data_IF_774809746740
#
_entry.id   IF_774809746740
#
_cell.length_a   1.000
_cell.length_b   1.000
_cell.length_c   1.000
_cell.angle_alpha   90.00
_cell.angle_beta   90.00
_cell.angle_gamma   90.00
#
_symmetry.space_group_name_H-M   'P 1'
#
loop_
_entity.id
_entity.type
_entity.pdbx_description
1 polymer ?
#
# COMPACT_ATOMS: atom_id res chain seq x y z
N UNK A 1 -35.98 -11.95 19.04
CA UNK A 1 -36.89 -10.67 19.19
C UNK A 1 -36.10 -9.76 19.79
N UNK A 2 -35.64 -8.50 18.32
CA UNK A 2 -35.17 -7.55 18.11
C UNK A 2 -35.70 -6.60 18.78
N UNK A 3 -35.25 -5.68 19.42
CA UNK A 3 -35.61 -4.55 20.03
C UNK A 3 -36.04 -3.91 19.05
N UNK A 4 -37.03 -2.61 18.83
CA UNK A 4 -37.27 -1.67 18.26
C UNK A 4 -35.98 -0.86 17.69
N UNK A 5 -35.78 -1.21 16.75
CA UNK A 5 -34.60 0.05 16.28
C UNK A 5 -34.25 1.42 17.17
N UNK A 6 -33.44 1.55 17.70
CA UNK A 6 -33.09 2.96 18.38
C UNK A 6 -33.61 4.04 16.74
N UNK A 7 -34.13 4.86 17.04
CA UNK A 7 -34.37 6.00 16.01
C UNK A 7 -32.71 6.71 15.94
N UNK A 8 -31.86 6.63 16.54
CA UNK A 8 -30.35 6.70 16.53
C UNK A 8 -29.62 6.26 15.92
N UNK A 9 -29.90 4.94 15.93
CA UNK A 9 -29.22 3.66 15.34
C UNK A 9 -29.13 4.06 13.91
N UNK A 10 -28.69 4.62 13.14
CA UNK A 10 -28.72 4.72 11.58
C UNK A 10 -27.92 3.64 10.17
N UNK A 11 -27.80 2.42 11.10
CA UNK A 11 -26.75 1.36 10.93
C UNK A 11 -27.94 0.00 11.02
N UNK A 12 -28.70 0.12 11.87
CA UNK A 12 -29.34 -1.26 12.37
C UNK A 12 -28.52 -2.62 12.36
N UNK A 13 -28.99 -3.88 11.93
CA UNK A 13 -28.36 -4.88 12.01
C UNK A 13 -27.49 -5.25 10.58
N UNK A 14 -26.03 -5.27 10.64
CA UNK A 14 -25.01 -5.45 9.99
C UNK A 14 -24.61 -6.95 9.66
N UNK A 15 -24.41 -7.43 8.47
CA UNK A 15 -24.30 -8.49 7.89
C UNK A 15 -22.77 -8.11 7.28
N UNK A 16 -22.26 -9.07 7.71
CA UNK A 16 -20.56 -9.39 7.13
C UNK A 16 -20.41 -10.92 6.18
N UNK A 17 -20.76 -11.03 5.29
CA UNK A 17 -21.06 -11.97 4.46
C UNK A 17 -19.74 -12.40 3.95
N UNK A 18 -19.06 -13.68 3.99
CA UNK A 18 -17.55 -13.91 3.23
C UNK A 18 -17.78 -15.22 2.73
N UNK A 19 -17.76 -15.59 1.67
CA UNK A 19 -17.80 -16.60 0.54
C UNK A 19 -16.42 -17.16 0.27
N UNK A 20 -16.29 -18.25 0.90
CA UNK A 20 -14.81 -18.97 0.83
C UNK A 20 -14.06 -18.62 1.99
N UNK A 21 -14.67 -18.50 2.92
CA UNK A 21 -13.18 -17.83 4.34
C UNK A 21 -12.26 -18.88 4.06
N UNK A 22 -12.04 -19.47 3.59
CA UNK A 22 -10.76 -20.74 3.44
C UNK A 22 -9.33 -19.58 2.63
N UNK A 23 -9.91 -19.31 1.66
CA UNK A 23 -9.24 -18.21 0.66
C UNK A 23 -9.16 -17.13 1.40
N UNK A 24 -9.95 -16.42 1.62
CA UNK A 24 -9.84 -15.43 2.05
C UNK A 24 -8.18 -15.13 3.25
N UNK A 25 -8.49 -16.10 4.37
CA UNK A 25 -7.31 -17.20 5.44
C UNK A 25 -5.93 -17.21 4.72
N UNK A 26 -6.56 -17.89 4.10
CA UNK A 26 -5.09 -18.07 3.13
C UNK A 26 -4.27 -17.17 2.44
N UNK A 27 -4.97 -16.46 1.71
CA UNK A 27 -4.48 -15.00 1.34
C UNK A 27 -4.12 -13.91 1.68
N UNK A 28 -4.66 -13.59 3.31
CA UNK A 28 -4.51 -12.67 4.46
C UNK A 28 -4.80 -13.13 5.55
N UNK A 29 -3.90 -13.47 6.56
CA UNK A 29 -4.34 -14.75 7.76
C UNK A 29 -4.90 -13.15 8.67
N UNK A 30 -4.20 -11.77 8.07
CA UNK A 30 -4.66 -10.45 8.78
C UNK A 30 -5.93 -10.62 8.72
N UNK A 31 -6.99 -10.61 7.60
CA UNK A 31 -8.14 -10.56 7.26
C UNK A 31 -8.81 -10.99 8.10
N UNK A 32 -8.44 -12.46 7.71
CA UNK A 32 -9.04 -13.73 8.41
C UNK A 32 -9.25 -13.41 9.83
N UNK A 33 -8.29 -13.61 10.74
CA UNK A 33 -8.15 -12.91 12.17
C UNK A 33 -9.30 -11.87 12.97
N UNK A 34 -8.87 -11.02 11.95
CA UNK A 34 -10.11 -9.76 11.59
C UNK A 34 -11.52 -10.85 12.08
N UNK A 35 -11.85 -10.80 10.92
CA UNK A 35 -13.48 -11.60 10.66
C UNK A 35 -13.59 -12.47 11.54
N UNK A 36 -12.60 -13.14 12.33
CA UNK A 36 -12.94 -14.12 13.82
C UNK A 36 -13.20 -13.70 14.96
N UNK A 37 -12.71 -12.13 15.06
CA UNK A 37 -12.64 -11.46 15.69
C UNK A 37 -14.16 -11.02 16.19
N UNK A 38 -14.39 -10.38 15.05
CA UNK A 38 -16.11 -10.19 14.85
C UNK A 38 -16.56 -10.89 14.72
N UNK A 39 -16.91 -12.23 14.48
CA UNK A 39 -17.73 -12.84 14.66
C UNK A 39 -17.80 -13.72 16.21
N UNK A 40 -16.61 -13.44 16.86
CA UNK A 40 -16.76 -13.68 18.64
C UNK A 40 -17.50 -12.27 19.28
N UNK A 41 -17.32 -11.00 19.07
CA UNK A 41 -18.22 -9.99 19.73
C UNK A 41 -19.22 -8.95 18.85
N UNK A 42 -19.12 -9.55 17.82
CA UNK A 42 -20.07 -8.59 16.69
C UNK A 42 -21.48 -8.53 16.75
N UNK A 43 -22.08 -10.21 17.56
CA UNK A 43 -23.27 -10.07 17.62
C UNK A 43 -23.97 -8.71 18.78
N UNK A 44 -23.13 -8.81 20.25
CA UNK A 44 -23.32 -7.29 21.15
C UNK A 44 -23.50 -6.24 20.56
N UNK A 45 -23.22 -5.89 19.33
CA UNK A 45 -23.12 -4.75 18.52
C UNK A 45 -24.24 -4.66 17.45
N UNK A 46 -24.73 -5.88 17.39
CA UNK A 46 -25.74 -6.21 16.35
C UNK A 46 -25.19 -6.31 14.87
N UNK A 47 -23.87 -6.77 14.67
CA UNK A 47 -23.10 -7.65 13.81
C UNK A 47 -23.16 -9.23 13.71
N UNK A 48 -23.89 -9.40 12.52
CA UNK A 48 -24.08 -10.74 12.22
C UNK A 48 -22.96 -11.50 11.12
N UNK A 49 -22.22 -12.35 11.36
CA UNK A 49 -21.35 -12.98 10.36
C UNK A 49 -21.90 -13.82 9.38
N UNK A 50 -21.68 -14.25 8.17
CA UNK A 50 -22.32 -15.37 7.78
C UNK A 50 -20.47 -15.73 6.94
N UNK A 51 -20.41 -17.17 6.84
CA UNK A 51 -19.38 -17.40 6.05
C UNK A 51 -19.80 -18.84 5.44
N UNK A 52 -19.27 -18.94 4.28
CA UNK A 52 -18.90 -20.43 3.29
C UNK A 52 -17.47 -20.72 3.63
N UNK A 53 -17.08 -22.18 3.23
CA UNK A 53 -16.05 -23.12 3.36
C UNK A 53 -16.30 -24.49 2.60
N UNK A 54 -14.92 -24.31 1.40
CA UNK A 54 -15.33 -25.64 0.76
C UNK A 54 -14.67 -26.99 1.85
N UNK A 55 -13.69 -26.54 3.00
CA UNK A 55 -13.80 -27.37 4.18
C UNK A 55 -12.80 -26.81 5.05
N UNK A 56 -13.17 -27.22 6.91
CA UNK A 56 -13.04 -26.87 8.09
C UNK A 56 -12.01 -27.07 8.94
N UNK A 57 -11.54 -28.66 8.10
CA UNK A 57 -10.57 -29.33 9.06
C UNK A 57 -8.92 -29.12 9.41
N UNK A 58 -8.78 -27.53 8.97
CA UNK A 58 -7.44 -27.29 9.34
C UNK A 58 -7.10 -25.77 9.63
N UNK A 59 -6.54 -25.59 10.62
CA UNK A 59 -6.06 -24.70 11.65
C UNK A 59 -6.99 -23.50 11.86
N UNK A 60 -6.98 -22.71 11.87
CA UNK A 60 -7.84 -21.34 12.71
C UNK A 60 -9.08 -21.32 12.23
N UNK A 61 -9.18 -21.62 10.83
CA UNK A 61 -10.81 -21.64 10.52
C UNK A 61 -11.76 -22.51 11.55
N UNK A 62 -11.18 -23.62 12.54
CA UNK A 62 -11.85 -23.96 13.42
C UNK A 62 -11.93 -23.01 14.25
N UNK A 63 -11.48 -22.24 14.82
CA UNK A 63 -11.55 -20.78 15.73
C UNK A 63 -12.91 -19.77 15.38
N UNK A 64 -13.43 -20.56 14.02
CA UNK A 64 -14.67 -19.64 13.66
C UNK A 64 -15.88 -20.51 13.50
N UNK A 65 -15.45 -21.34 13.09
CA UNK A 65 -16.44 -22.88 13.47
C UNK A 65 -17.01 -22.67 14.95
N UNK A 66 -16.53 -22.56 16.50
CA UNK A 66 -16.73 -22.64 17.41
C UNK A 66 -17.38 -21.29 18.12
N UNK A 67 -17.25 -19.98 17.50
CA UNK A 67 -18.50 -19.28 17.94
C UNK A 67 -19.39 -19.41 16.75
N UNK A 68 -19.47 -20.01 15.41
CA UNK A 68 -20.95 -19.97 14.65
C UNK A 68 -21.83 -21.46 15.17
N UNK A 69 -22.61 -20.77 15.92
CA UNK A 69 -24.03 -21.00 16.50
C UNK A 69 -24.85 -22.26 15.23
N UNK A 70 -25.35 -21.59 14.26
CA UNK A 70 -25.99 -22.04 13.19
C UNK A 70 -24.75 -22.56 12.00
N UNK A 71 -24.50 -24.15 11.86
CA UNK A 71 -24.12 -24.16 10.71
C UNK A 71 -25.10 -25.32 9.91
N UNK A 72 -24.95 -25.03 8.45
CA UNK A 72 -25.83 -25.93 7.82
C UNK A 72 -24.54 -26.38 7.04
N UNK A 73 -24.67 -27.86 6.77
CA UNK A 73 -23.68 -28.54 5.71
C UNK A 73 -24.08 -29.06 4.55
N UNK A 74 -23.78 -28.66 3.14
CA UNK A 74 -24.02 -28.89 2.05
C UNK A 74 -23.23 -30.19 1.51
N UNK A 75 -23.37 -30.58 0.23
CA UNK A 75 -22.25 -31.65 0.02
C UNK A 75 -21.06 -31.36 -0.03
N UNK A 76 -20.33 -32.74 0.79
CA UNK A 76 -18.75 -32.36 0.90
C UNK A 76 -17.96 -33.44 -0.28
N UNK A 77 -17.01 -32.68 -0.51
CA UNK A 77 -15.79 -33.81 -1.37
C UNK A 77 -15.38 -35.19 -0.41
N UNK A 78 -15.50 -34.74 0.93
CA UNK A 78 -14.83 -36.22 1.63
C UNK A 78 -16.00 -36.23 2.22
N UNK A 79 -16.93 -37.48 2.92
CA UNK A 79 -17.39 -37.48 4.10
C UNK A 79 -17.02 -37.30 5.07
N UNK A 80 -16.16 -38.20 5.58
CA UNK A 80 -15.29 -37.62 6.79
C UNK A 80 -15.23 -36.80 7.30
N UNK A 81 -14.96 -35.57 6.60
CA UNK A 81 -14.97 -34.04 7.00
C UNK A 81 -15.77 -33.86 7.79
N UNK A 82 -17.21 -34.54 7.63
CA UNK A 82 -18.38 -34.14 8.42
C UNK A 82 -18.46 -33.87 9.78
N UNK A 83 -17.88 -34.94 10.11
CA UNK A 83 -17.38 -35.02 11.84
C UNK A 83 -16.89 -34.32 12.41
N UNK A 84 -15.91 -34.22 11.77
CA UNK A 84 -14.46 -33.37 12.79
C UNK A 84 -14.26 -32.07 12.10
N UNK A 85 -15.33 -31.75 10.92
CA UNK A 85 -15.31 -30.08 10.63
C UNK A 85 -16.28 -29.58 11.22
N UNK A 86 -17.77 -30.07 11.20
CA UNK A 86 -19.15 -29.18 11.35
C UNK A 86 -19.54 -29.56 12.95
N UNK A 87 -18.93 -30.82 13.44
CA UNK A 87 -19.70 -30.93 14.26
C UNK A 87 -21.11 -31.82 14.07
N UNK A 88 -21.47 -32.08 13.09
CA UNK A 88 -22.71 -33.15 12.74
C UNK A 88 -22.36 -34.12 13.19
N UNK A 89 -23.17 -34.94 14.31
CA UNK A 89 -22.38 -36.12 14.47
C UNK A 89 -23.64 -37.41 13.92
N UNK A 90 -24.27 -36.74 12.82
CA UNK A 90 -25.02 -38.06 11.80
C UNK A 90 -24.49 -38.30 10.50
N UNK A 91 -23.21 -39.50 10.41
CA UNK A 91 -23.13 -40.04 9.38
C UNK A 91 -23.91 -40.38 8.58
N UNK A 92 -25.10 -40.35 8.65
CA UNK A 92 -26.52 -41.25 8.03
C UNK A 92 -26.91 -39.83 7.31
N UNK A 93 -27.18 -38.57 7.81
CA UNK A 93 -27.56 -37.37 7.15
C UNK A 93 -26.18 -36.72 5.92
N UNK A 94 -24.64 -36.94 6.12
CA UNK A 94 -23.81 -36.83 5.31
C UNK A 94 -23.84 -37.47 4.14
N UNK A 95 -24.02 -39.11 3.83
CA UNK A 95 -24.31 -39.75 2.82
C UNK A 95 -25.67 -39.25 2.03
N UNK A 96 -26.82 -39.02 2.82
CA UNK A 96 -27.87 -38.48 1.78
C UNK A 96 -27.62 -37.10 1.10
N UNK A 97 -27.15 -35.96 1.59
CA UNK A 97 -26.79 -35.26 0.89
C UNK A 97 -25.96 -34.81 -0.30
N UNK A 98 -25.03 -36.01 -1.00
CA UNK A 98 -24.59 -36.26 -1.24
C UNK A 98 -24.73 -36.23 -2.92
N UNK A 99 -26.21 -36.85 -3.31
CA UNK A 99 -26.40 -36.31 -4.95
C UNK A 99 -27.72 -35.32 -4.95
N UNK A 100 -27.91 -34.69 -4.24
CA UNK A 100 -28.89 -33.67 -4.35
C UNK A 100 -28.26 -32.29 -4.06
N UNK A 101 -28.38 -31.20 -5.17
CA UNK A 101 -28.40 -29.69 -4.98
C UNK A 101 -28.72 -29.21 -4.36
N UNK A 102 -28.49 -28.29 -3.15
CA UNK A 102 -29.33 -27.50 -2.62
C UNK A 102 -29.74 -28.47 -1.25
N UNK A 103 -29.44 -29.60 -1.06
CA UNK A 103 -30.03 -30.34 0.31
C UNK A 103 -28.12 -30.24 1.30
N UNK A 104 -28.94 -29.68 2.17
CA UNK A 104 -28.29 -29.62 3.29
C UNK A 104 -28.53 -30.25 5.04
N UNK A 105 -27.83 -30.24 5.90
CA UNK A 105 -28.17 -30.88 6.96
C UNK A 105 -27.50 -29.41 7.80
N UNK A 106 -28.70 -29.36 9.52
CA UNK A 106 -28.09 -28.38 10.44
C UNK A 106 -27.19 -29.01 10.89
N UNK A 107 -26.35 -28.26 12.34
CA UNK A 107 -26.04 -28.68 13.43
C UNK A 107 -26.47 -30.12 14.36
N UNK A 108 -28.09 -29.92 14.37
CA UNK A 108 -28.95 -30.50 14.80
C UNK A 108 -29.09 -31.83 14.47
N UNK A 109 -28.62 -32.30 12.98
CA UNK A 109 -28.83 -32.98 12.21
C UNK A 109 -30.93 -32.87 11.75
N UNK A 110 -31.13 -31.83 11.43
CA UNK A 110 -31.88 -31.62 10.63
C UNK A 110 -31.79 -31.30 9.04
N UNK A 111 -32.55 -31.98 8.60
CA UNK A 111 -32.39 -31.70 6.77
C UNK A 111 -33.14 -30.54 6.17
N UNK A 112 -32.40 -30.21 5.69
CA UNK A 112 -33.00 -28.83 4.89
C UNK A 112 -33.15 -29.04 3.39
N UNK A 113 -34.02 -28.36 2.55
CA UNK A 113 -33.31 -27.70 1.47
C UNK A 113 -33.38 -26.32 0.92
N UNK A 114 -32.31 -25.95 0.69
CA UNK A 114 -31.74 -24.36 0.20
C UNK A 114 -32.97 -23.74 -0.83
N UNK A 115 -33.43 -22.58 -0.38
CA UNK A 115 -34.76 -22.11 -1.35
C UNK A 115 -33.88 -21.61 -2.70
N UNK A 116 -33.77 -21.89 -3.78
CA UNK A 116 -33.53 -21.01 -5.16
C UNK A 116 -33.62 -19.45 -4.55
N UNK A 117 -32.51 -18.51 -5.66
CA UNK A 117 -32.74 -17.04 -5.37
C UNK A 117 -33.24 -16.54 -6.29
N UNK A 118 -34.66 -17.35 -6.44
CA UNK A 118 -35.75 -16.67 -7.14
C UNK A 118 -36.89 -15.87 -6.82
N UNK A 119 -36.79 -14.82 -7.26
CA UNK A 119 -38.62 -14.09 -7.45
C UNK A 119 -39.41 -13.60 -8.17
N UNK A 120 -40.78 -13.66 -7.75
CA UNK A 120 -41.73 -12.96 -8.98
C UNK A 120 -41.63 -11.65 -9.38
N UNK A 121 -41.24 -11.45 -10.53
CA UNK A 121 -41.07 -9.92 -10.79
C UNK A 121 -42.80 -9.53 -10.69
N UNK A 122 -42.91 -8.03 -10.98
CA UNK A 122 -44.25 -7.67 -10.87
C UNK A 122 -45.46 -8.39 -11.73
N UNK A 123 -44.26 -8.60 -13.27
CA UNK A 123 -45.10 -9.00 -14.22
C UNK A 123 -45.53 -10.79 -14.10
N UNK A 124 -45.07 -11.49 -13.19
CA UNK A 124 -45.25 -12.91 -12.48
C UNK A 124 -43.88 -13.59 -13.35
N UNK A 125 -43.48 -12.80 -13.27
CA UNK A 125 -41.95 -14.03 -14.42
C UNK A 125 -41.18 -14.07 -13.50
N UNK A 126 -40.41 -15.01 -13.44
CA UNK A 126 -39.61 -15.39 -12.18
C UNK A 126 -37.93 -14.68 -12.83
N UNK A 127 -37.41 -14.11 -11.44
CA UNK A 127 -36.30 -13.27 -11.72
C UNK A 127 -35.23 -13.77 -11.32
N UNK A 128 -34.16 -14.79 -12.45
CA UNK A 128 -32.86 -15.31 -11.35
C UNK A 128 -31.83 -14.45 -10.97
N UNK A 129 -31.33 -15.38 -10.40
CA UNK A 129 -29.95 -14.58 -9.19
C UNK A 129 -29.79 -13.09 -9.96
N UNK A 130 -29.13 -12.76 -11.67
CA UNK A 130 -28.98 -11.69 -11.62
C UNK A 130 -29.86 -10.30 -11.89
N UNK A 131 -31.53 -11.04 -12.11
CA UNK A 131 -32.12 -9.90 -11.77
C UNK A 131 -32.83 -9.58 -10.12
N UNK A 132 -32.81 -10.55 -9.06
CA UNK A 132 -32.91 -10.56 -8.10
C UNK A 132 -33.09 -9.01 -7.32
N UNK A 133 -31.51 -8.40 -7.60
CA UNK A 133 -31.10 -7.32 -7.02
C UNK A 133 -32.03 -6.18 -7.41
N UNK A 134 -32.22 -5.67 -8.36
CA UNK A 134 -32.85 -4.45 -9.27
C UNK A 134 -34.61 -4.79 -8.47
N UNK A 135 -35.05 -5.83 -8.68
CA UNK A 135 -36.66 -6.18 -8.24
C UNK A 135 -36.81 -5.93 -6.51
N UNK A 136 -35.40 -6.25 -5.82
CA UNK A 136 -35.44 -6.17 -3.91
C UNK A 136 -35.54 -4.47 -3.95
N UNK A 137 -34.76 -4.06 -4.97
CA UNK A 137 -34.69 -2.54 -4.85
C UNK A 137 -35.56 -1.48 -5.32
N UNK A 138 -36.10 -2.12 -6.26
CA UNK A 138 -37.71 -1.49 -6.66
C UNK A 138 -38.92 -1.83 -5.99
N UNK A 139 -38.89 -2.79 -4.84
CA UNK A 139 -39.87 -3.20 -3.71
C UNK A 139 -39.63 -2.77 -2.50
N UNK A 140 -38.34 -2.37 -2.49
CA UNK A 140 -38.03 -1.88 -0.56
C UNK A 140 -37.55 -0.26 -1.07
N UNK A 141 -37.74 0.31 -2.10
CA UNK A 141 -37.48 1.49 -2.29
C UNK A 141 -35.72 2.34 -1.75
N UNK A 142 -35.27 0.87 -1.51
CA UNK A 142 -33.63 0.88 -1.27
C UNK A 142 -32.53 1.95 -2.07
N UNK A 143 -32.30 2.76 -1.61
CA UNK A 143 -31.10 3.62 -2.21
C UNK A 143 -29.86 2.57 -3.07
N UNK A 144 -29.22 3.40 -3.96
CA UNK A 144 -28.11 2.10 -4.65
C UNK A 144 -26.84 2.37 -3.46
N UNK A 145 -26.38 1.24 -3.18
CA UNK A 145 -25.33 1.11 -2.42
C UNK A 145 -24.08 1.64 -3.53
N UNK A 146 -23.48 2.44 -2.70
CA UNK A 146 -22.03 3.25 -3.53
C UNK A 146 -21.05 2.22 -3.83
N UNK A 147 -20.77 2.12 -4.70
CA UNK A 147 -19.67 1.00 -5.18
C UNK A 147 -18.37 0.77 -4.20
N UNK A 148 -17.61 0.02 -4.17
CA UNK A 148 -16.55 0.13 -3.52
C UNK A 148 -15.41 0.71 -4.24
N UNK A 149 -14.94 1.87 -4.15
CA UNK A 149 -13.74 2.49 -4.98
C UNK A 149 -12.35 1.73 -4.61
N UNK A 150 -11.62 1.62 -5.95
CA UNK A 150 -11.15 0.99 -6.64
C UNK A 150 -9.66 1.59 -7.30
N UNK A 151 -8.84 1.12 -6.73
CA UNK A 151 -7.61 1.81 -7.01
C UNK A 151 -7.70 1.41 -9.19
N UNK A 152 -7.69 2.66 -9.74
CA UNK A 152 -7.93 2.37 -11.47
C UNK A 152 -6.17 1.22 -11.41
N UNK A 153 -6.33 0.78 -13.11
CA UNK A 153 -5.15 -0.04 -13.38
C UNK A 153 -3.94 1.19 -13.96
N UNK A 154 -4.49 2.25 -14.14
CA UNK A 154 -3.60 2.79 -14.44
C UNK A 154 -4.09 4.45 -14.73
N UNK A 155 -3.21 5.50 -14.24
CA UNK A 155 -3.67 6.75 -14.01
C UNK A 155 -2.47 8.04 -14.75
N UNK A 156 -2.94 8.98 -15.00
CA UNK A 156 -1.80 9.71 -15.88
C UNK A 156 -1.33 10.71 -14.52
N UNK A 157 -0.33 10.77 -14.37
CA UNK A 157 0.47 11.53 -13.28
C UNK A 157 -0.15 13.15 -13.30
N UNK A 158 -0.05 14.01 -14.32
CA UNK A 158 -0.90 15.16 -14.43
C UNK A 158 -2.22 15.06 -14.00
N UNK A 159 -3.28 13.95 -14.43
CA UNK A 159 -4.65 14.07 -13.29
C UNK A 159 -4.21 14.25 -11.87
N UNK A 160 -3.07 13.35 -11.61
CA UNK A 160 -2.85 13.63 -9.83
C UNK A 160 -2.31 15.03 -9.77
N UNK A 161 -1.59 15.88 -10.07
CA UNK A 161 -0.96 16.68 -10.13
C UNK A 161 -1.79 18.16 -10.03
N UNK A 162 -2.91 17.75 -11.03
CA UNK A 162 -3.94 18.86 -11.24
C UNK A 162 -5.01 18.40 -10.40
N UNK A 163 -5.48 17.45 -9.42
CA UNK A 163 -6.29 17.32 -8.99
C UNK A 163 -5.88 17.77 -7.67
N UNK A 164 -4.80 16.90 -6.94
CA UNK A 164 -3.64 17.99 -5.92
C UNK A 164 -3.42 19.69 -5.75
N UNK A 165 -3.71 20.44 -6.94
CA UNK A 165 -3.37 21.57 -6.66
C UNK A 165 -4.77 22.54 -6.51
N UNK A 166 -5.49 21.71 -6.76
CA UNK A 166 -6.91 22.19 -5.95
C UNK A 166 -7.26 22.46 -5.03
N UNK A 167 -6.60 21.51 -4.16
CA UNK A 167 -6.66 21.34 -2.80
C UNK A 167 -5.56 21.74 -1.47
N UNK A 168 -4.65 22.01 -1.97
CA UNK A 168 -3.29 22.33 -1.59
C UNK A 168 -2.57 23.12 -2.32
N UNK A 169 -1.92 24.44 -1.35
CA UNK A 169 -1.27 25.45 -1.80
C UNK A 169 0.32 24.88 -1.76
N UNK A 170 0.24 24.09 -0.65
CA UNK A 170 2.12 23.75 -0.55
C UNK A 170 2.79 23.20 -1.38
N UNK A 171 3.76 24.18 -2.29
CA UNK A 171 4.35 24.15 -2.93
C UNK A 171 5.53 22.93 -3.16
N UNK A 172 5.85 22.22 -1.86
CA UNK A 172 6.98 21.20 -2.11
C UNK A 172 6.50 20.11 -1.57
N UNK A 173 5.13 20.43 -1.51
CA UNK A 173 4.45 18.75 -1.25
C UNK A 173 4.33 18.34 -2.99
N UNK A 174 5.05 17.19 -2.79
CA UNK A 174 4.73 16.77 -4.59
C UNK A 174 3.91 15.42 -4.65
N UNK A 175 3.09 15.62 -5.23
CA UNK A 175 1.89 14.51 -5.26
C UNK A 175 2.56 13.44 -6.30
N UNK A 176 3.03 12.38 -6.63
CA UNK A 176 3.23 11.67 -7.20
C UNK A 176 2.25 10.12 -7.24
N UNK A 177 1.43 9.95 -6.52
CA UNK A 177 0.49 8.50 -6.50
C UNK A 177 -0.86 9.17 -6.65
N UNK A 178 -1.86 7.73 -6.17
CA UNK A 178 -3.31 7.96 -5.56
C UNK A 178 -2.97 6.86 -4.39
N UNK A 179 -3.88 7.34 -3.24
CA UNK A 179 -3.89 6.39 -2.24
C UNK A 179 -5.19 5.53 -2.10
N UNK A 180 -5.11 3.93 -1.71
CA UNK A 180 -5.78 2.99 -2.08
C UNK A 180 -7.28 3.13 -0.95
N UNK A 181 -6.93 4.10 0.63
CA UNK A 181 -7.73 4.05 1.40
C UNK A 181 -9.05 5.08 0.68
N UNK A 182 -8.23 6.45 0.35
CA UNK A 182 -9.51 7.54 -0.20
C UNK A 182 -9.65 8.16 -1.32
N UNK A 183 -8.72 7.37 -2.39
CA UNK A 183 -8.64 7.74 -3.38
C UNK A 183 -8.03 8.96 -4.01
N UNK A 184 -7.30 9.28 -3.13
CA UNK A 184 -6.70 10.77 -2.77
C UNK A 184 -5.35 11.04 -3.46
N UNK A 185 -5.11 11.64 -3.75
CA UNK A 185 -3.22 11.90 -4.07
C UNK A 185 -2.58 11.97 -2.79
N UNK A 186 -1.72 11.17 -3.08
CA UNK A 186 -0.60 11.27 -2.23
C UNK A 186 0.73 12.06 -2.20
N UNK A 187 1.87 12.91 -1.48
CA UNK A 187 2.03 13.74 -2.03
C UNK A 187 3.21 13.51 -1.01
N UNK A 188 4.90 14.03 -1.47
CA UNK A 188 5.73 13.48 -0.41
C UNK A 188 5.86 14.98 0.32
N UNK A 189 5.81 15.06 1.41
CA UNK A 189 5.96 16.52 1.84
C UNK A 189 7.23 17.08 2.24
N UNK A 190 8.38 17.35 1.20
CA UNK A 190 9.52 17.54 1.14
C UNK A 190 10.50 18.49 2.57
N UNK A 191 9.42 19.34 2.39
CA UNK A 191 9.81 20.26 3.95
C UNK A 191 9.96 19.74 4.77
N UNK A 192 9.22 18.50 5.10
CA UNK A 192 9.50 18.07 6.73
C UNK A 192 9.82 16.62 6.51
N UNK A 193 9.87 15.91 5.80
CA UNK A 193 10.36 14.90 5.15
C UNK A 193 11.36 14.57 3.99
N UNK A 194 12.83 15.46 3.82
CA UNK A 194 13.53 15.45 2.96
C UNK A 194 13.62 14.53 2.12
N UNK A 195 13.91 13.04 2.43
CA UNK A 195 13.93 11.68 1.53
C UNK A 195 13.28 10.81 1.64
N UNK A 196 13.03 10.34 0.07
CA UNK A 196 12.13 9.00 0.26
C UNK A 196 13.34 7.42 -0.72
N UNK A 197 12.76 6.62 0.11
CA UNK A 197 13.39 5.61 -0.62
C UNK A 197 12.14 4.81 -1.46
N UNK A 198 12.85 4.24 -2.61
CA UNK A 198 11.67 2.95 -3.52
C UNK A 198 12.37 1.90 -3.10
N UNK A 199 11.82 0.83 -2.90
CA UNK A 199 12.41 -0.34 -2.87
C UNK A 199 11.41 -1.53 -3.78
N UNK A 200 12.06 -2.08 -4.74
CA UNK A 200 11.46 -3.24 -5.51
C UNK A 200 11.73 -3.98 -6.49
N UNK A 201 11.12 -4.92 -7.13
CA UNK A 201 12.15 -6.21 -8.18
C UNK A 201 12.22 -5.26 -9.26
N UNK A 202 12.98 -5.98 -10.46
CA UNK A 202 13.55 -5.61 -11.79
C UNK A 202 12.06 -5.42 -12.45
N UNK A 203 11.24 -4.25 -13.21
CA UNK A 203 10.23 -4.21 -13.36
C UNK A 203 9.35 -3.69 -12.96
N UNK A 204 9.17 -3.62 -11.58
CA UNK A 204 8.46 -3.11 -10.78
C UNK A 204 8.06 -1.39 -11.02
N UNK A 205 8.44 -0.51 -11.80
CA UNK A 205 8.38 0.41 -12.16
C UNK A 205 9.20 1.61 -10.95
N UNK A 206 10.00 1.24 -10.36
CA UNK A 206 11.06 2.06 -9.54
C UNK A 206 11.08 3.24 -10.23
N UNK A 207 12.18 3.04 -11.62
CA UNK A 207 12.01 4.71 -12.37
C UNK A 207 11.48 5.39 -12.68
N UNK A 208 9.88 4.55 -13.02
CA UNK A 208 8.73 5.49 -13.27
C UNK A 208 8.59 6.09 -11.87
N UNK A 209 8.49 5.85 -10.73
CA UNK A 209 8.30 6.46 -9.53
C UNK A 209 9.51 7.87 -9.71
N UNK A 210 10.71 7.48 -9.45
CA UNK A 210 11.58 8.77 -10.33
C UNK A 210 11.22 9.85 -11.19
N UNK A 211 11.01 8.94 -12.53
CA UNK A 211 10.37 10.09 -13.61
C UNK A 211 9.18 10.89 -13.12
N UNK A 212 7.79 10.37 -12.28
CA UNK A 212 6.96 11.00 -11.39
C UNK A 212 7.16 12.05 -10.90
N UNK A 213 7.94 11.87 -9.65
CA UNK A 213 8.44 12.50 -9.10
C UNK A 213 8.99 13.84 -9.64
N UNK A 214 9.80 14.00 -10.26
CA UNK A 214 11.00 14.48 -11.03
C UNK A 214 9.96 15.54 -12.03
N UNK A 215 9.03 14.95 -12.96
CA UNK A 215 7.94 15.70 -13.42
C UNK A 215 7.08 16.54 -12.74
N UNK A 216 6.59 15.99 -11.66
CA UNK A 216 5.98 16.73 -10.72
C UNK A 216 6.36 17.66 -9.96
N UNK A 217 7.42 17.91 -9.71
CA UNK A 217 8.64 19.02 -9.37
C UNK A 217 8.92 19.93 -10.39
N UNK A 218 8.85 19.45 -11.66
CA UNK A 218 8.80 20.61 -12.53
C UNK A 218 7.50 21.15 -12.94
N UNK A 219 6.63 20.23 -12.61
CA UNK A 219 5.39 20.75 -12.61
C UNK A 219 4.96 22.04 -11.89
N UNK A 220 5.16 21.73 -10.23
CA UNK A 220 5.20 22.64 -9.08
C UNK A 220 5.57 23.77 -8.92
N UNK A 221 7.06 23.73 -9.00
CA UNK A 221 8.42 24.22 -8.98
C UNK A 221 8.89 24.86 -9.71
N UNK A 222 9.00 26.54 -9.82
CA UNK A 222 10.38 27.03 -10.92
C UNK A 222 11.61 26.93 -10.45
N UNK A 223 12.47 27.13 -11.71
CA UNK A 223 13.80 26.67 -11.34
C UNK A 223 14.44 26.99 -10.19
N UNK A 224 14.21 28.51 -9.81
CA UNK A 224 14.50 29.59 -8.63
C UNK A 224 14.38 29.29 -7.37
N UNK A 225 13.32 28.04 -7.59
CA UNK A 225 12.83 27.21 -6.09
C UNK A 225 13.31 25.51 -5.89
N UNK A 226 13.65 24.82 -7.08
CA UNK A 226 14.01 23.32 -7.04
C UNK A 226 14.47 23.68 -8.22
N UNK A 227 15.91 22.96 -8.14
CA UNK A 227 17.22 22.58 -8.93
C UNK A 227 17.03 20.51 -8.96
N UNK A 228 16.76 19.96 -10.16
CA UNK A 228 16.91 18.69 -10.05
C UNK A 228 18.65 17.94 -10.53
N UNK A 229 19.11 17.12 -9.77
CA UNK A 229 20.52 16.57 -10.15
C UNK A 229 19.99 15.11 -10.41
N UNK A 230 19.75 14.01 -11.50
CA UNK A 230 19.74 13.05 -12.11
C UNK A 230 21.05 12.07 -11.77
N UNK A 231 21.09 11.11 -11.15
CA UNK A 231 22.26 10.19 -10.89
C UNK A 231 21.73 9.11 -11.69
N UNK A 232 22.03 8.26 -12.60
CA UNK A 232 21.37 7.23 -13.74
C UNK A 232 22.36 6.55 -14.41
N UNK A 233 22.93 5.71 -13.33
CA UNK A 233 23.97 4.39 -14.70
C UNK A 233 23.78 4.02 -15.64
N UNK A 234 22.23 3.36 -15.58
CA UNK A 234 21.56 2.88 -16.42
C UNK A 234 20.78 3.73 -17.65
N UNK A 235 21.56 5.09 -17.63
CA UNK A 235 20.31 5.79 -18.64
C UNK A 235 19.10 6.29 -18.69
N UNK A 236 18.50 5.14 -17.87
CA UNK A 236 17.03 4.94 -18.13
C UNK A 236 16.20 6.37 -18.11
N UNK A 237 16.43 7.61 -17.30
CA UNK A 237 15.64 8.43 -17.06
C UNK A 237 16.00 9.36 -18.58
N UNK A 238 16.77 9.18 -19.51
CA UNK A 238 17.20 10.28 -20.05
C UNK A 238 15.78 10.60 -20.91
N UNK A 239 15.57 12.05 -21.13
CA UNK A 239 14.27 12.60 -21.82
C UNK A 239 12.78 12.41 -21.04
N UNK A 240 13.31 11.47 -19.78
CA UNK A 240 11.67 11.29 -19.14
C UNK A 240 11.33 12.58 -18.03
N UNK A 241 12.13 13.36 -17.76
CA UNK A 241 12.14 14.26 -16.86
C UNK A 241 12.13 16.11 -17.81
N UNK A 242 11.41 16.91 -17.83
CA UNK A 242 11.46 18.19 -18.72
C UNK A 242 12.58 18.86 -17.70
N UNK A 243 13.57 19.06 -19.06
CA UNK A 243 15.21 19.64 -18.57
C UNK A 243 14.58 21.40 -17.70
N UNK A 244 13.64 21.77 -17.68
CA UNK A 244 13.25 23.00 -16.82
C UNK A 244 14.08 23.11 -15.68
N UNK A 245 14.06 22.24 -14.82
CA UNK A 245 14.45 22.36 -13.72
C UNK A 245 15.48 20.93 -13.34
N UNK A 246 16.15 20.24 -14.47
CA UNK A 246 17.51 19.69 -14.51
C UNK A 246 18.27 20.73 -14.50
N UNK A 247 19.54 20.72 -13.60
CA UNK A 247 20.58 21.26 -13.42
C UNK A 247 22.03 20.16 -13.67
N UNK A 248 21.97 18.82 -13.59
CA UNK A 248 22.65 17.71 -14.25
C UNK A 248 22.39 16.71 -14.12
N UNK A 249 22.92 15.60 -15.05
CA UNK A 249 22.70 14.45 -15.47
C UNK A 249 24.21 13.55 -15.65
N UNK A 250 24.65 12.96 -14.59
CA UNK A 250 25.58 12.09 -13.92
C UNK A 250 25.40 10.59 -14.68
N UNK A 251 25.84 10.05 -15.43
CA UNK A 251 25.70 8.38 -15.70
C UNK A 251 27.19 7.43 -15.80
N UNK A 252 28.24 8.44 -16.12
CA UNK A 252 29.75 7.75 -15.42
C UNK A 252 30.21 7.77 -13.99
N UNK A 253 30.79 6.50 -13.39
CA UNK A 253 31.17 7.29 -12.51
C UNK A 253 32.37 8.32 -12.01
N UNK A 254 32.96 8.82 -13.05
CA UNK A 254 33.90 9.93 -12.76
C UNK A 254 32.72 11.21 -12.80
N UNK A 255 31.48 11.36 -13.68
CA UNK A 255 30.65 12.39 -13.22
C UNK A 255 29.88 12.58 -12.41
N UNK A 256 29.26 11.06 -11.68
CA UNK A 256 28.78 11.32 -10.62
C UNK A 256 29.31 11.25 -8.91
N UNK A 257 31.10 10.81 -9.21
CA UNK A 257 31.51 11.97 -7.99
C UNK A 257 31.63 13.15 -8.34
N UNK A 258 32.31 13.44 -8.96
CA UNK A 258 32.00 14.80 -9.76
C UNK A 258 31.02 16.03 -9.11
N UNK A 259 29.84 15.32 -9.57
CA UNK A 259 28.33 15.98 -9.43
C UNK A 259 28.32 15.43 -7.64
N UNK A 260 28.23 14.57 -7.25
CA UNK A 260 27.69 14.18 -5.57
C UNK A 260 28.84 15.46 -4.67
N UNK A 261 30.04 15.34 -5.30
CA UNK A 261 31.06 16.70 -4.30
C UNK A 261 30.28 17.89 -4.75
N UNK A 262 30.53 18.21 -5.79
CA UNK A 262 29.89 19.60 -5.85
C UNK A 262 28.71 19.92 -5.14
N UNK A 263 27.90 18.97 -5.35
CA UNK A 263 26.11 19.15 -4.35
C UNK A 263 26.63 19.35 -2.84
N UNK A 264 27.48 18.04 -2.16
CA UNK A 264 28.01 18.16 -1.00
C UNK A 264 28.37 19.39 -0.42
N UNK A 265 29.54 19.93 -1.47
CA UNK A 265 30.23 21.01 -0.65
C UNK A 265 28.79 22.54 -0.83
N UNK A 266 27.78 22.94 -1.81
CA UNK A 266 26.98 23.53 -1.89
C UNK A 266 26.60 23.32 -0.53
N UNK A 267 25.49 22.07 -0.33
CA UNK A 267 25.09 21.71 1.34
C UNK A 267 25.77 21.97 2.14
N UNK A 268 27.49 22.20 2.23
CA UNK A 268 27.78 22.59 3.75
C UNK A 268 28.09 24.06 3.80
N UNK A 269 28.07 24.71 2.73
CA UNK A 269 28.53 25.59 3.05
C UNK A 269 26.74 26.39 3.14
N UNK A 270 25.76 26.14 3.48
CA UNK A 270 24.44 26.47 3.98
C UNK A 270 24.20 25.69 5.29
N UNK A 271 25.29 24.77 6.25
CA UNK A 271 25.18 24.87 7.19
C UNK A 271 26.27 26.10 8.34
N UNK A 272 25.27 26.64 9.44
CA UNK A 272 26.03 27.01 10.50
C UNK A 272 27.55 26.57 10.53
N UNK A 273 28.65 27.21 10.28
CA UNK A 273 30.23 27.19 10.67
C UNK A 273 30.24 26.66 12.06
N UNK A 274 31.21 26.12 12.61
CA UNK A 274 31.48 25.87 14.05
C UNK A 274 31.94 27.31 15.00
N UNK A 275 31.39 26.92 16.23
CA UNK A 275 32.06 27.93 16.97
C UNK A 275 31.34 28.93 16.96
N UNK A 276 30.07 29.17 16.55
CA UNK A 276 29.12 30.50 16.21
C UNK A 276 28.58 30.42 18.09
N UNK A 277 28.49 31.72 18.46
CA UNK A 277 27.66 32.10 19.90
C UNK A 277 25.96 31.97 19.47
N UNK A 278 25.43 31.73 20.41
CA UNK A 278 23.80 31.67 20.16
C UNK A 278 23.32 33.15 19.69
N UNK A 279 24.20 34.03 19.81
CA UNK A 279 23.20 35.39 19.26
C UNK A 279 23.58 35.68 17.78
N UNK A 280 24.77 34.72 17.63
CA UNK A 280 25.33 34.88 16.29
C UNK A 280 24.52 33.77 15.29
N UNK A 281 24.34 32.65 15.77
CA UNK A 281 23.45 31.60 15.06
C UNK A 281 22.13 32.25 15.24
N UNK A 282 21.24 33.29 16.11
CA UNK A 282 19.77 33.70 15.89
C UNK A 282 19.69 34.79 14.67
N UNK A 283 20.99 35.56 14.27
CA UNK A 283 21.12 36.85 13.74
C UNK A 283 21.80 36.11 12.03
N UNK A 284 22.06 34.91 12.15
CA UNK A 284 22.19 34.08 11.00
C UNK A 284 21.20 34.48 9.94
N UNK A 285 20.86 35.12 8.87
CA UNK A 285 20.26 35.04 7.70
C UNK A 285 20.21 33.35 7.40
N UNK A 286 18.93 32.56 7.38
CA UNK A 286 18.56 31.73 6.27
C UNK A 286 18.93 32.11 4.87
N UNK A 287 19.93 30.48 4.33
CA UNK A 287 20.12 30.31 3.11
C UNK A 287 19.48 31.20 1.79
N UNK A 288 19.59 31.32 0.65
CA UNK A 288 18.77 31.60 -0.30
C UNK A 288 19.53 30.55 -1.60
N UNK A 289 18.52 30.24 -2.61
CA UNK A 289 18.63 29.67 -3.62
C UNK A 289 17.78 28.79 -3.64
N UNK A 290 17.80 27.73 -4.31
CA UNK A 290 16.52 27.20 -4.76
C UNK A 290 17.17 25.61 -4.05
N UNK A 291 16.20 24.94 -3.29
CA UNK A 291 16.01 23.33 -3.00
C UNK A 291 16.75 22.46 -3.79
N UNK A 292 17.75 21.49 -3.50
CA UNK A 292 18.07 20.69 -4.29
C UNK A 292 17.11 19.01 -4.38
N UNK A 293 17.29 18.79 -5.40
CA UNK A 293 16.67 17.08 -5.66
C UNK A 293 17.31 16.30 -6.26
N UNK A 294 18.24 15.21 -6.03
CA UNK A 294 18.80 14.56 -6.40
C UNK A 294 17.88 13.08 -6.31
N UNK A 295 17.84 12.55 -7.72
CA UNK A 295 17.41 11.80 -8.05
C UNK A 295 18.23 10.61 -8.69
N UNK A 296 18.34 8.96 -7.42
CA UNK A 296 19.12 8.03 -8.09
C UNK A 296 18.55 6.92 -8.04
N UNK A 297 18.90 6.30 -9.64
CA UNK A 297 18.39 5.44 -10.28
C UNK A 297 19.51 4.06 -9.11
N UNK A 298 18.74 3.15 -9.03
CA UNK A 298 19.48 2.04 -8.90
C UNK A 298 21.00 2.38 -8.11
N UNK A 299 20.99 2.95 -6.98
CA UNK A 299 21.45 3.48 -6.06
C UNK A 299 22.71 1.97 -5.69
N UNK A 300 21.82 0.94 -5.68
CA UNK A 300 23.12 -0.38 -4.81
C UNK A 300 24.19 -0.49 -6.53
N UNK A 301 23.89 0.12 -7.44
CA UNK A 301 25.05 0.19 -8.76
C UNK A 301 26.31 1.07 -8.43
N UNK A 302 25.88 2.18 -7.55
CA UNK A 302 26.54 2.82 -7.03
C UNK A 302 27.78 2.59 -6.54
N UNK A 303 28.00 1.34 -5.94
CA UNK A 303 29.16 1.11 -4.74
C UNK A 303 30.04 0.70 -5.63
N UNK A 304 31.71 0.89 -5.04
CA UNK A 304 33.27 0.74 -5.82
C UNK A 304 33.18 -1.05 -5.95
N UNK A 305 32.97 -1.55 -7.29
CA UNK A 305 33.33 -2.61 -7.48
C UNK A 305 34.75 -3.37 -7.04
N UNK A 306 34.36 -3.41 -5.88
CA UNK A 306 36.02 -4.83 -5.07
C UNK A 306 37.22 -4.11 -4.88
N UNK A 307 37.10 -2.73 -5.13
CA UNK A 307 38.73 -1.89 -4.74
C UNK A 307 38.52 -1.83 -3.26
N UNK A 308 39.41 -2.16 -2.87
CA UNK A 308 39.78 -1.91 -1.16
C UNK A 308 39.96 -0.42 -0.84
N UNK A 309 39.39 0.54 -0.19
CA UNK A 309 39.48 2.24 -0.01
C UNK A 309 38.95 2.48 -0.70
N UNK A 310 38.00 2.40 -2.06
CA UNK A 310 36.99 3.24 -2.13
C UNK A 310 35.91 3.23 -1.54
N UNK A 311 35.09 4.80 -0.96
CA UNK A 311 33.96 4.66 -0.28
C UNK A 311 32.72 5.09 -1.80
N UNK A 312 31.82 4.40 -1.31
CA UNK A 312 30.63 4.37 -2.37
C UNK A 312 30.65 6.14 -2.88
N UNK A 313 30.38 6.46 -4.15
CA UNK A 313 30.05 7.53 -4.55
C UNK A 313 29.02 8.65 -3.95
N UNK A 314 27.91 8.07 -3.05
CA UNK A 314 27.16 8.77 -2.17
C UNK A 314 27.53 9.14 -0.79
N UNK A 315 28.98 8.48 -0.36
CA UNK A 315 29.90 9.12 0.62
C UNK A 315 29.52 10.33 1.15
N UNK A 316 30.02 11.74 0.38
CA UNK A 316 29.82 12.95 0.68
C UNK A 316 28.32 13.43 0.82
N UNK A 317 27.04 12.73 0.91
CA UNK A 317 25.79 13.02 0.98
C UNK A 317 25.74 12.45 2.58
N UNK A 318 26.54 11.35 3.11
CA UNK A 318 25.52 10.61 4.11
C UNK A 318 25.08 11.37 5.32
N UNK A 319 25.98 12.32 5.92
CA UNK A 319 26.09 13.42 6.99
C UNK A 319 24.78 14.44 6.92
N UNK A 320 24.93 14.18 5.52
CA UNK A 320 23.62 15.66 5.00
C UNK A 320 22.35 15.06 4.65
N UNK A 321 22.23 13.89 4.91
CA UNK A 321 20.99 13.13 4.81
C UNK A 321 19.78 13.66 6.09
N UNK A 322 20.66 13.77 7.00
CA UNK A 322 19.72 14.10 8.40
C UNK A 322 19.39 15.35 8.66
N UNK A 323 20.05 16.14 7.60
CA UNK A 323 20.39 17.60 7.70
C UNK A 323 19.19 18.07 6.66
N UNK A 324 18.83 17.35 5.61
CA UNK A 324 18.46 17.82 4.72
C UNK A 324 17.16 18.75 4.64
N UNK A 325 16.25 18.97 5.54
CA UNK A 325 15.68 20.30 5.85
C UNK A 325 16.48 21.27 6.56
N UNK A 326 17.25 21.00 6.92
CA UNK A 326 18.39 22.68 6.79
C UNK A 326 18.81 23.21 6.09
N UNK A 327 19.35 22.40 5.17
CA UNK A 327 20.32 22.96 3.82
C UNK A 327 19.42 22.60 2.70
N UNK A 328 18.00 22.13 2.36
CA UNK A 328 17.39 22.15 1.45
C UNK A 328 17.73 20.92 0.41
N UNK A 329 18.54 20.40 1.20
CA UNK A 329 19.32 18.85 -0.05
C UNK A 329 17.37 17.49 0.28
N UNK A 330 17.24 16.81 -0.84
CA UNK A 330 16.46 15.96 -0.81
C UNK A 330 16.75 14.90 -1.68
N UNK A 331 16.90 13.45 -1.21
CA UNK A 331 17.31 12.66 -1.96
C UNK A 331 16.44 11.41 -2.27
N UNK A 332 16.23 10.91 -3.33
CA UNK A 332 15.00 10.18 -3.64
C UNK A 332 15.46 9.13 -4.48
N UNK A 333 15.87 8.11 -3.90
CA UNK A 333 16.60 6.67 -4.11
C UNK A 333 15.98 5.21 -4.61
N UNK A 334 16.27 4.98 -5.49
CA UNK A 334 15.68 3.31 -6.16
C UNK A 334 16.75 2.83 -5.59
N UNK A 335 16.34 1.34 -5.02
CA UNK A 335 17.09 -0.09 -5.59
C UNK A 335 16.60 -1.10 -5.34
N UNK A 336 17.03 -1.99 -5.38
CA UNK A 336 16.57 -4.05 -5.00
C UNK A 336 16.46 -3.90 -4.25
N UNK A 337 15.49 -5.02 -3.71
CA UNK A 337 15.38 -5.44 -2.63
C UNK A 337 16.65 -5.98 -1.87
N UNK A 338 17.39 -7.08 -2.73
CA UNK A 338 18.47 -7.89 -1.96
C UNK A 338 18.04 -9.19 -0.95
N UNK A 339 19.00 -9.04 0.09
CA UNK A 339 18.60 -9.37 1.47
C UNK A 339 18.62 -8.19 1.96
N UNK A 340 17.10 -7.89 2.30
CA UNK A 340 16.78 -6.78 2.73
C UNK A 340 17.36 -6.78 4.06
N UNK A 341 17.27 -7.44 4.83
CA UNK A 341 17.84 -7.20 6.88
C UNK A 341 19.15 -6.97 7.29
N UNK A 342 19.81 -8.08 5.91
CA UNK A 342 21.45 -8.17 5.99
C UNK A 342 21.80 -6.70 5.43
N UNK A 343 21.30 -6.13 4.06
CA UNK A 343 21.13 -5.01 3.23
C UNK A 343 21.06 -3.35 4.07
N UNK A 344 19.87 -3.35 4.56
CA UNK A 344 19.82 -2.40 5.48
C UNK A 344 20.57 -2.22 6.89
N UNK A 345 20.43 -2.92 7.17
CA UNK A 345 21.91 -2.91 8.34
C UNK A 345 23.27 -2.51 8.19
N UNK A 346 23.70 -3.10 6.65
CA UNK A 346 25.35 -2.76 6.75
C UNK A 346 25.49 -2.13 5.28
N UNK A 347 24.61 -1.00 5.09
CA UNK A 347 24.33 0.28 4.45
C UNK A 347 24.97 1.56 4.84
N UNK A 348 25.45 2.18 4.96
CA UNK A 348 25.74 3.48 5.58
C UNK A 348 24.62 4.48 5.09
N UNK A 349 24.15 4.55 3.55
CA UNK A 349 23.53 5.41 2.79
C UNK A 349 22.27 5.00 3.59
N UNK A 350 21.35 3.83 3.83
CA UNK A 350 20.26 3.36 4.12
C UNK A 350 20.31 3.57 5.55
N UNK A 351 21.04 3.44 6.45
CA UNK A 351 21.20 3.81 7.97
C UNK A 351 20.97 5.03 8.26
N UNK A 352 21.62 5.77 6.88
CA UNK A 352 21.61 7.78 7.16
C UNK A 352 19.84 7.93 6.70
N UNK A 353 19.08 7.57 6.03
CA UNK A 353 17.68 7.63 5.53
C UNK A 353 17.30 7.10 6.19
N UNK A 354 17.18 5.83 7.33
CA UNK A 354 16.03 5.81 8.09
C UNK A 354 16.50 6.73 9.35
N UNK A 355 17.83 6.88 9.78
CA UNK A 355 18.04 8.13 10.65
C UNK A 355 17.22 9.61 9.83
N UNK A 356 17.10 9.72 9.05
CA UNK A 356 16.63 11.20 8.75
C UNK A 356 15.18 11.22 8.36
N UNK A 357 14.59 9.80 9.40
CA UNK A 357 12.83 9.37 8.78
C UNK A 357 12.58 9.07 7.10
N UNK A 358 12.91 9.29 6.50
CA UNK A 358 12.59 8.59 5.02
C UNK A 358 11.52 7.58 4.92
N UNK A 359 10.40 7.97 4.48
CA UNK A 359 9.46 6.48 3.74
C UNK A 359 10.04 5.46 3.01
N UNK A 360 9.64 4.83 2.64
CA UNK A 360 9.67 3.47 2.19
C UNK A 360 8.76 3.52 1.15
N UNK A 361 8.53 3.39 -0.08
CA UNK A 361 7.48 2.91 -1.13
C UNK A 361 8.43 1.61 -1.41
N UNK A 362 7.39 0.22 -1.00
CA UNK A 362 8.08 -0.58 -1.37
C UNK A 362 6.95 -1.50 -2.51
N UNK A 363 7.72 -1.16 -3.55
CA UNK A 363 6.59 -2.00 -4.73
C UNK A 363 6.72 -3.18 -4.91
N UNK A 364 6.56 -3.84 -5.84
CA UNK A 364 6.29 -5.64 -5.92
C UNK A 364 7.91 -5.96 -5.96
N UNK A 365 7.84 -6.95 -4.50
CA UNK A 365 9.06 -7.40 -3.68
C UNK A 365 8.36 -8.99 -3.36
N UNK A 366 9.42 -9.98 -3.38
CA UNK A 366 9.07 -11.20 -2.77
C UNK A 366 8.59 -11.19 -0.79
N UNK A 367 7.59 -11.65 -0.48
CA UNK A 367 7.02 -11.51 0.82
C UNK A 367 8.09 -11.82 1.72
N UNK A 368 8.72 -13.30 0.88
CA UNK A 368 9.97 -13.77 2.22
C UNK A 368 10.75 -12.78 2.18
N UNK A 369 11.35 -11.99 0.99
CA UNK A 369 12.77 -11.93 1.13
C UNK A 369 12.82 -10.37 1.91
N UNK A 370 11.37 -9.77 2.02
CA UNK A 370 11.40 -8.19 2.36
C UNK A 370 10.35 -8.24 3.67
N UNK A 371 10.52 -8.68 4.62
CA UNK A 371 9.88 -7.80 5.74
C UNK A 371 10.05 -6.30 6.02
N UNK A 372 8.41 -5.74 5.95
CA UNK A 372 8.54 -4.35 5.94
C UNK A 372 8.96 -3.87 7.51
N UNK A 373 7.78 -4.88 8.47
CA UNK A 373 7.84 -4.79 9.98
C UNK A 373 7.51 -5.97 10.34
N UNK A 374 7.70 -6.30 11.42
CA UNK A 374 7.85 -7.11 12.62
C UNK A 374 6.25 -8.24 11.90
N UNK A 375 5.27 -8.11 11.61
CA UNK A 375 4.33 -8.55 11.00
C UNK A 375 3.42 -8.53 10.27
N UNK A 376 4.26 -7.08 8.91
CA UNK A 376 3.87 -6.82 7.81
C UNK A 376 5.40 -7.22 6.82
N UNK A 377 4.67 -8.08 5.53
CA UNK A 377 5.71 -8.69 5.00
C UNK A 377 5.37 -8.06 3.27
N UNK A 378 6.08 -7.56 2.42
CA UNK A 378 6.29 -6.99 1.15
C UNK A 378 5.62 -8.06 0.41
N UNK A 379 4.57 -6.87 -0.74
CA UNK A 379 3.82 -7.95 -1.22
C UNK A 379 3.70 -7.95 -2.92
N UNK A 380 3.61 -9.08 -3.35
CA UNK A 380 3.75 -9.30 -4.83
C UNK A 380 2.45 -7.97 -5.22
N UNK A 381 3.19 -7.16 -6.03
CA UNK A 381 2.00 -6.40 -6.33
C UNK A 381 2.39 -6.04 -8.15
N UNK A 382 1.36 -5.66 -8.96
CA UNK A 382 1.45 -5.31 -10.57
C UNK A 382 2.38 -4.20 -10.55
N UNK A 383 2.85 -3.73 -11.63
CA UNK A 383 3.39 -2.67 -11.99
C UNK A 383 3.32 -1.23 -11.72
N UNK A 384 3.94 -0.10 -11.17
CA UNK A 384 3.09 1.14 -10.43
C UNK A 384 2.48 1.11 -9.14
N UNK A 385 2.12 -0.17 -8.63
CA UNK A 385 1.63 -0.04 -7.14
C UNK A 385 2.80 -0.69 -5.81
N UNK A 386 2.25 0.04 -5.25
CA UNK A 386 3.35 -0.07 -3.38
C UNK A 386 2.64 0.33 -2.44
N UNK A 387 3.28 -0.21 -1.44
CA UNK A 387 2.68 0.07 -0.13
C UNK A 387 4.31 1.64 0.14
N UNK A 388 3.08 2.45 0.45
CA UNK A 388 4.30 3.54 1.18
C UNK A 388 4.06 3.53 2.91
N UNK A 389 5.16 3.64 3.07
CA UNK A 389 5.39 3.05 4.75
C UNK A 389 6.56 4.31 5.29
N UNK A 390 5.54 5.04 6.52
CA UNK A 390 5.83 6.12 7.20
C UNK A 390 6.52 5.52 7.82
N UNK A 391 7.71 6.50 9.13
CA UNK A 391 8.25 6.17 9.80
C UNK A 391 7.56 6.27 11.47
N UNK A 392 6.36 6.85 11.05
CA UNK A 392 5.25 6.67 12.31
C UNK A 392 4.84 5.55 12.07
N UNK A 393 4.72 4.21 11.28
CA UNK A 393 3.93 3.23 11.12
C UNK A 393 2.90 3.27 10.21
N UNK A 394 2.86 4.64 9.60
CA UNK A 394 1.32 4.64 8.74
C UNK A 394 1.63 3.98 7.11
N UNK A 395 0.78 2.94 6.87
CA UNK A 395 1.06 2.24 5.62
C UNK A 395 0.10 2.63 5.15
N UNK A 396 0.14 2.86 3.84
CA UNK A 396 -1.12 3.26 2.46
C UNK A 396 -0.23 2.56 1.15
N UNK A 397 -1.02 1.88 0.71
CA UNK A 397 -1.30 0.99 -0.58
C UNK A 397 -1.68 2.63 -2.10
N UNK A 398 -0.38 2.69 -2.66
CA UNK A 398 -0.39 3.52 -3.82
C UNK A 398 -0.47 2.97 -5.23
N UNK A 399 -0.91 3.78 -6.04
CA UNK A 399 -0.71 3.61 -7.48
C UNK A 399 0.21 4.87 -8.15
N UNK A 400 1.36 4.89 -8.20
CA UNK A 400 2.15 5.74 -9.11
C UNK A 400 1.47 6.23 -10.55
N UNK A 401 1.76 7.34 -10.19
CA UNK A 401 0.92 8.00 -11.97
C UNK A 401 2.02 7.97 -12.76
N UNK A 402 1.54 7.43 -14.21
CA UNK A 402 2.09 6.82 -15.13
C UNK A 402 2.94 8.36 -15.33
N UNK A 403 4.31 8.50 -15.72
CA UNK A 403 4.87 9.93 -16.24
C UNK A 403 4.14 9.79 -17.44
N UNK A 404 4.68 11.31 -18.23
CA UNK A 404 4.02 11.79 -19.59
C UNK A 404 5.40 10.60 -20.48
#
# INVERSE_FOLDING_TARGET
VGSPTDPEDKFGDVFLVIDNFGDLYEKDNGLGDRAIAIARQGLSYGVHVMTSASGWLVGQKQALLNVANARIQLRLSNPDETQMGTGIEHRRAARQTLDRPGFGVTRTGHELLIGLPEISGPDGIRVNTRGVGPVIAAQTGAGKVDTLARLPERIRLRQIVDAYSRVAAEPFNIPFAIGESALQPVAMPFRQVPNLLVVGRQGCGKTSVLAAIGQAITARLSPRQAQITIIDPKTSLIGRIPDRNVAGYAYTADDIDRVVEMIAGIMRDRLPPSGLTQEELLARPAWTGPHHFILIDDEHELRPNGLVGKQAATAPLWNLLERGREVGLHVIATRLPGNWAGVSAMSPFLQKLTSSRAPTLFMDNDPQAVKVFSRTSAQQLPPGRGLLVTTDGVMEGVLVGSPE
#
